data_IF_584531498978
#
_entry.id   IF_584531498978
#
_cell.length_a   1.000
_cell.length_b   1.000
_cell.length_c   1.000
_cell.angle_alpha   90.00
_cell.angle_beta   90.00
_cell.angle_gamma   90.00
#
_symmetry.space_group_name_H-M   'P 1'
#
loop_
_entity.id
_entity.type
_entity.pdbx_description
1 polymer ?
#
# COMPACT_ATOMS: atom_id res chain seq x y z
N UNK A 1 5.11 -31.56 -25.20
CA UNK A 1 3.66 -31.13 -25.76
C UNK A 1 4.05 -29.78 -25.78
N UNK A 2 3.91 -29.66 -27.06
CA UNK A 2 4.32 -27.73 -28.06
C UNK A 2 4.51 -26.69 -27.45
N UNK A 3 5.55 -25.90 -27.03
CA UNK A 3 5.87 -24.37 -26.96
C UNK A 3 4.60 -23.86 -27.80
N UNK A 4 3.76 -22.96 -27.52
CA UNK A 4 3.49 -22.02 -28.10
C UNK A 4 4.55 -20.81 -28.07
N UNK A 5 5.00 -20.57 -29.21
CA UNK A 5 5.59 -19.05 -29.39
C UNK A 5 5.44 -17.54 -28.78
N UNK A 6 6.12 -16.63 -28.67
CA UNK A 6 6.00 -15.29 -27.77
C UNK A 6 4.99 -14.76 -29.21
N UNK A 7 4.52 -15.24 -29.62
CA UNK A 7 3.88 -14.28 -30.61
C UNK A 7 2.12 -14.32 -31.19
N UNK A 8 1.78 -14.90 -29.88
CA UNK A 8 0.00 -15.12 -29.75
C UNK A 8 -0.73 -14.78 -28.95
N UNK A 9 -0.16 -13.73 -28.14
CA UNK A 9 -0.84 -12.44 -27.13
C UNK A 9 -1.97 -11.78 -27.49
N UNK A 10 -3.26 -12.22 -28.37
CA UNK A 10 -4.28 -11.25 -28.91
C UNK A 10 -5.34 -10.87 -27.66
N UNK A 11 -5.35 -9.71 -27.27
CA UNK A 11 -6.26 -8.90 -26.64
C UNK A 11 -8.06 -9.08 -27.75
N UNK A 12 -8.38 -10.20 -26.36
CA UNK A 12 -9.69 -10.17 -26.92
C UNK A 12 -11.10 -9.80 -25.88
N UNK A 13 -11.09 -8.86 -26.48
CA UNK A 13 -12.27 -7.95 -25.88
C UNK A 13 -13.63 -7.95 -26.68
N UNK A 14 -14.56 -7.88 -25.92
CA UNK A 14 -16.18 -7.37 -26.55
C UNK A 14 -16.15 -6.39 -27.06
N UNK A 15 -15.55 -5.19 -27.36
CA UNK A 15 -15.40 -4.47 -27.43
C UNK A 15 -14.68 -4.08 -28.92
N UNK A 16 -14.20 -5.16 -29.25
CA UNK A 16 -13.68 -5.15 -31.05
C UNK A 16 -14.06 -6.48 -31.29
N UNK A 17 -14.50 -5.68 -32.44
CA UNK A 17 -15.26 -7.07 -33.39
C UNK A 17 -13.92 -7.80 -34.24
N UNK A 18 -12.65 -7.81 -33.85
CA UNK A 18 -11.96 -8.74 -34.18
C UNK A 18 -10.28 -8.36 -33.20
N UNK A 19 -10.06 -10.08 -32.54
CA UNK A 19 -8.67 -9.88 -31.74
C UNK A 19 -7.54 -8.69 -32.20
N UNK A 20 -7.48 -7.94 -31.50
CA UNK A 20 -5.75 -6.57 -31.54
C UNK A 20 -4.82 -7.35 -30.72
N UNK A 21 -3.76 -7.26 -31.95
CA UNK A 21 -2.45 -7.81 -31.86
C UNK A 21 -1.80 -6.57 -31.29
N UNK A 22 -1.18 -6.61 -30.35
CA UNK A 22 -0.38 -5.71 -29.49
C UNK A 22 0.49 -5.27 -30.47
N UNK A 23 0.87 -3.42 -30.28
CA UNK A 23 1.31 -2.88 -31.34
C UNK A 23 2.62 -2.98 -31.21
N UNK A 24 3.19 -3.35 -30.14
CA UNK A 24 4.86 -2.76 -29.72
C UNK A 24 5.51 -3.77 -28.91
N UNK A 25 5.81 -5.11 -29.10
CA UNK A 25 5.55 -6.24 -27.41
C UNK A 25 7.00 -5.54 -27.15
N UNK A 26 8.05 -4.94 -28.27
CA UNK A 26 9.17 -4.73 -27.35
C UNK A 26 9.28 -3.65 -25.81
N UNK A 27 9.18 -2.39 -26.64
CA UNK A 27 7.98 -1.56 -25.54
C UNK A 27 7.33 -2.04 -24.50
N UNK A 28 6.60 -2.84 -24.75
CA UNK A 28 6.00 -3.29 -23.16
C UNK A 28 7.09 -3.83 -22.63
N UNK A 29 8.41 -4.93 -23.15
CA UNK A 29 9.14 -5.84 -22.66
C UNK A 29 9.88 -4.95 -21.57
N UNK A 30 10.94 -3.66 -22.00
CA UNK A 30 11.41 -2.57 -21.81
C UNK A 30 10.66 -1.87 -20.44
N UNK A 31 9.66 -1.28 -20.44
CA UNK A 31 8.98 -1.03 -19.45
C UNK A 31 8.22 -1.82 -18.70
N UNK A 32 8.05 -3.29 -18.89
CA UNK A 32 7.87 -4.12 -17.88
C UNK A 32 9.17 -4.78 -17.17
N UNK A 33 10.63 -4.54 -17.85
CA UNK A 33 11.66 -5.33 -17.15
C UNK A 33 11.79 -5.56 -15.67
N UNK A 34 10.87 -4.12 -14.84
CA UNK A 34 10.99 -3.61 -13.61
C UNK A 34 10.16 -4.46 -12.74
N UNK A 35 8.91 -5.83 -13.68
CA UNK A 35 8.32 -6.44 -13.28
C UNK A 35 8.56 -7.79 -12.80
N UNK A 36 10.18 -8.38 -12.68
CA UNK A 36 10.47 -9.77 -12.49
C UNK A 36 9.97 -11.07 -13.63
N UNK A 37 9.92 -11.98 -13.05
CA UNK A 37 9.44 -13.43 -14.18
C UNK A 37 7.66 -13.34 -13.70
N UNK A 38 6.95 -12.30 -13.45
CA UNK A 38 5.77 -12.13 -13.32
C UNK A 38 4.96 -11.23 -14.30
N UNK A 39 5.68 -11.19 -15.36
CA UNK A 39 5.05 -10.21 -16.16
C UNK A 39 3.67 -10.64 -17.13
N UNK A 40 3.73 -12.17 -17.24
CA UNK A 40 2.48 -12.42 -18.29
C UNK A 40 1.51 -12.37 -17.69
N UNK A 41 0.90 -12.50 -16.57
CA UNK A 41 -0.23 -12.49 -15.73
C UNK A 41 -0.58 -11.34 -15.90
N UNK A 42 0.32 -10.73 -15.19
CA UNK A 42 -0.11 -8.83 -15.11
C UNK A 42 -0.27 -8.13 -16.23
N UNK A 43 0.19 -8.12 -17.50
CA UNK A 43 0.49 -7.93 -18.96
C UNK A 43 -1.52 -8.42 -19.42
N UNK A 44 -1.35 -9.56 -19.38
CA UNK A 44 -3.13 -10.34 -19.27
C UNK A 44 -4.52 -9.62 -19.23
N UNK A 45 -3.81 -9.41 -17.55
CA UNK A 45 -4.80 -8.60 -16.67
C UNK A 45 -4.92 -7.09 -16.92
N UNK A 46 -4.16 -6.16 -17.34
CA UNK A 46 -3.98 -4.75 -18.29
C UNK A 46 -4.57 -4.35 -19.25
N UNK A 47 -4.69 -5.64 -20.35
CA UNK A 47 -5.26 -6.04 -21.80
C UNK A 47 -6.59 -5.84 -21.30
N UNK A 48 -7.16 -6.53 -20.53
CA UNK A 48 -8.75 -7.34 -20.40
C UNK A 48 -9.11 -5.77 -19.20
N UNK A 49 -8.82 -5.27 -17.96
CA UNK A 49 -9.17 -4.79 -17.48
C UNK A 49 -8.96 -2.75 -17.47
N UNK A 50 -7.87 -3.05 -18.27
CA UNK A 50 -7.17 -1.42 -18.43
C UNK A 50 -6.99 -0.90 -17.09
N UNK A 51 -6.59 -1.30 -15.77
CA UNK A 51 -6.73 -0.67 -14.81
C UNK A 51 -5.75 -1.39 -13.86
N UNK A 52 -4.72 -0.14 -13.40
CA UNK A 52 -3.28 -0.24 -12.43
C UNK A 52 -3.68 0.18 -10.90
N UNK A 53 -3.51 0.01 -9.90
CA UNK A 53 -3.23 0.00 -8.93
C UNK A 53 -1.78 0.14 -8.67
N UNK A 54 -1.06 1.40 -7.73
CA UNK A 54 -0.06 1.45 -7.91
C UNK A 54 0.31 1.50 -6.10
N UNK A 55 1.47 0.74 -5.69
CA UNK A 55 1.74 0.63 -4.32
C UNK A 55 3.03 0.70 -4.13
N UNK A 56 3.74 0.74 -2.62
CA UNK A 56 5.13 0.98 -2.68
C UNK A 56 5.73 0.02 -2.81
N UNK A 57 5.19 -1.24 -2.31
CA UNK A 57 5.96 -2.47 -2.22
C UNK A 57 4.53 -3.73 -2.38
N UNK A 58 4.85 -4.53 -1.28
CA UNK A 58 3.80 -5.78 -1.10
C UNK A 58 2.59 -5.36 -0.06
N UNK A 59 2.31 -3.98 -0.28
CA UNK A 59 1.36 -3.53 0.79
C UNK A 59 -0.54 -3.89 0.37
N UNK A 60 -0.48 -4.14 -1.28
CA UNK A 60 -1.48 -4.57 -1.71
C UNK A 60 -1.83 -6.11 -0.65
N UNK A 61 -0.31 -6.72 0.03
CA UNK A 61 -1.07 -7.86 0.19
C UNK A 61 -1.83 -7.48 1.59
N UNK A 62 -1.49 -6.79 2.42
CA UNK A 62 -2.19 -6.34 3.76
C UNK A 62 -3.77 -5.65 3.15
N UNK A 63 -3.51 -4.84 2.27
CA UNK A 63 -5.20 -4.42 1.64
C UNK A 63 -5.89 -5.58 1.14
N UNK A 64 -5.63 -6.46 0.41
CA UNK A 64 -6.44 -8.00 0.31
C UNK A 64 -6.66 -8.33 1.76
N UNK A 65 -6.60 -8.60 2.39
CA UNK A 65 -6.93 -8.80 3.77
C UNK A 65 -7.73 -7.88 4.30
N UNK A 66 -7.85 -7.20 4.27
CA UNK A 66 -8.54 -6.07 4.70
C UNK A 66 -10.16 -6.29 3.74
N UNK A 67 -9.41 -5.76 2.87
CA UNK A 67 -10.85 -6.53 1.71
C UNK A 67 -11.83 -7.49 1.90
N UNK A 68 -10.65 -8.30 2.32
CA UNK A 68 -11.38 -10.04 2.46
C UNK A 68 -12.11 -9.98 3.50
N UNK A 69 -11.60 -9.36 5.23
CA UNK A 69 -12.26 -9.08 6.26
C UNK A 69 -13.63 -8.03 6.41
N UNK A 70 -13.49 -7.13 5.18
CA UNK A 70 -14.83 -6.49 4.89
C UNK A 70 -15.84 -6.67 3.81
N UNK A 71 -15.41 -7.78 3.47
CA UNK A 71 -16.31 -8.52 2.07
C UNK A 71 -16.32 -8.34 1.06
N UNK A 72 -15.30 -7.64 0.20
CA UNK A 72 -15.11 -6.63 -0.78
C UNK A 72 -14.09 -8.23 -1.70
N UNK A 73 -14.89 -9.09 -2.09
CA UNK A 73 -14.40 -9.82 -3.16
C UNK A 73 -13.59 -9.29 -4.28
N UNK A 74 -14.27 -8.90 -4.96
CA UNK A 74 -13.17 -7.62 -5.96
C UNK A 74 -12.08 -7.39 -5.86
N UNK A 75 -11.86 -6.67 -4.59
CA UNK A 75 -10.81 -6.21 -3.89
C UNK A 75 -9.45 -6.75 -3.66
N UNK A 76 -10.26 -8.05 -3.12
CA UNK A 76 -9.44 -9.03 -2.05
C UNK A 76 -8.68 -10.05 -3.27
N UNK A 77 -9.39 -10.34 -4.19
CA UNK A 77 -9.09 -11.18 -5.30
C UNK A 77 -8.08 -10.38 -6.36
N UNK A 78 -7.91 -9.63 -6.26
CA UNK A 78 -7.23 -8.33 -7.69
C UNK A 78 -8.17 -8.37 -9.00
N UNK A 79 -9.41 -9.04 -8.61
CA UNK A 79 -9.66 -9.22 -10.33
C UNK A 79 -10.44 -8.59 -11.02
N UNK A 80 -9.91 -6.98 -10.89
CA UNK A 80 -10.82 -6.12 -11.90
C UNK A 80 -9.04 -4.93 -12.13
N UNK A 81 -7.74 -5.51 -11.23
CA UNK A 81 -7.13 -4.50 -11.62
C UNK A 81 -5.85 -4.93 -11.63
N UNK A 82 -4.42 -5.00 -12.32
CA UNK A 82 -3.21 -5.03 -12.01
C UNK A 82 -2.65 -4.27 -10.42
N UNK A 83 -1.79 -4.95 -10.00
CA UNK A 83 -1.23 -4.19 -8.96
C UNK A 83 0.40 -4.12 -9.12
N UNK A 84 0.72 -3.14 -9.31
CA UNK A 84 1.83 -2.42 -10.02
C UNK A 84 2.88 -1.97 -8.91
N UNK A 85 4.27 -2.44 -7.98
CA UNK A 85 5.36 -2.34 -7.24
C UNK A 85 5.77 -0.47 -7.81
N UNK A 86 5.80 0.20 -7.11
CA UNK A 86 6.33 1.71 -7.34
C UNK A 86 7.72 1.35 -7.06
N UNK A 87 8.10 0.88 -5.85
CA UNK A 87 9.36 0.67 -4.90
C UNK A 87 10.20 2.06 -4.13
N UNK A 88 8.55 1.85 -3.54
CA UNK A 88 8.88 3.32 -2.34
C UNK A 88 8.22 4.23 -2.89
N UNK A 89 7.80 5.43 -2.25
CA UNK A 89 6.94 7.03 -2.65
C UNK A 89 7.60 7.44 -4.23
N UNK A 90 7.03 6.84 -5.03
CA UNK A 90 7.72 7.06 -6.49
C UNK A 90 6.59 7.54 -7.48
N UNK A 91 5.89 8.86 -7.11
CA UNK A 91 4.33 9.33 -8.17
C UNK A 91 5.24 9.27 -9.82
N UNK A 92 6.23 10.11 -9.64
CA UNK A 92 6.87 10.11 -11.12
C UNK A 92 6.84 8.20 -11.86
N UNK A 93 7.37 7.51 -11.25
CA UNK A 93 7.72 6.37 -12.00
C UNK A 93 6.62 5.69 -12.14
N UNK A 94 5.60 5.65 -11.51
CA UNK A 94 3.77 4.99 -11.61
C UNK A 94 3.38 5.98 -12.56
N UNK A 95 3.81 7.05 -12.53
CA UNK A 95 3.15 8.29 -13.79
C UNK A 95 3.79 7.66 -15.33
N UNK A 96 5.07 7.60 -15.55
CA UNK A 96 5.78 7.40 -16.39
C UNK A 96 5.48 5.52 -17.16
N UNK A 97 5.03 5.17 -15.99
CA UNK A 97 4.69 3.27 -16.28
C UNK A 97 3.53 3.48 -16.94
N UNK A 98 2.49 4.04 -16.29
CA UNK A 98 1.56 4.31 -16.84
C UNK A 98 1.51 4.59 -18.25
N UNK A 99 1.95 5.75 -18.75
CA UNK A 99 2.21 6.48 -19.62
C UNK A 99 2.37 5.40 -21.19
N UNK A 100 3.92 4.84 -20.63
CA UNK A 100 4.53 3.45 -21.58
C UNK A 100 3.16 2.30 -22.11
N UNK A 101 2.56 2.15 -20.65
CA UNK A 101 0.82 0.98 -21.13
C UNK A 101 0.22 1.68 -22.23
N UNK A 102 -0.04 3.10 -21.59
CA UNK A 102 -1.19 3.81 -22.47
C UNK A 102 -0.71 3.92 -24.36
N UNK A 103 0.23 4.10 -24.33
CA UNK A 103 1.01 4.26 -25.72
C UNK A 103 1.60 2.64 -26.11
N UNK A 104 2.05 1.90 -25.49
CA UNK A 104 1.75 0.41 -25.93
C UNK A 104 0.90 -0.15 -26.04
N UNK A 105 -0.64 0.09 -25.48
CA UNK A 105 -1.70 -0.74 -25.64
C UNK A 105 -2.89 0.21 -26.68
N UNK A 106 -2.00 1.56 -27.06
CA UNK A 106 -2.75 2.43 -27.46
C UNK A 106 -4.64 2.87 -27.14
N UNK A 107 -4.53 2.37 -25.69
CA UNK A 107 -5.29 2.68 -24.73
C UNK A 107 -5.17 3.33 -23.71
N UNK A 108 -6.38 4.14 -23.15
CA UNK A 108 -6.47 5.20 -21.82
C UNK A 108 -6.06 3.94 -20.82
N UNK A 109 -5.92 4.40 -19.70
CA UNK A 109 -5.59 3.34 -18.31
C UNK A 109 -6.08 4.45 -17.08
N UNK A 110 -7.27 3.14 -16.79
CA UNK A 110 -8.02 4.24 -15.52
C UNK A 110 -6.43 3.51 -14.30
N UNK A 111 -5.79 4.50 -13.30
CA UNK A 111 -5.11 4.69 -12.20
C UNK A 111 -5.24 4.58 -10.76
N UNK A 112 -5.05 3.86 -10.35
CA UNK A 112 -5.17 4.23 -8.71
C UNK A 112 -3.72 4.28 -8.23
N UNK A 113 -3.37 4.83 -6.98
CA UNK A 113 -2.09 5.48 -6.38
C UNK A 113 -2.46 5.38 -4.66
N UNK A 114 -1.88 4.58 -3.91
CA UNK A 114 -1.99 4.40 -2.65
C UNK A 114 -0.60 4.01 -2.14
N UNK A 115 0.14 4.87 -1.29
CA UNK A 115 1.25 5.30 -0.57
C UNK A 115 1.71 5.47 0.38
N UNK A 116 2.66 5.14 1.46
CA UNK A 116 2.90 5.15 2.92
C UNK A 116 3.13 7.21 3.14
N UNK A 117 2.84 7.04 4.37
CA UNK A 117 2.65 8.57 4.29
C UNK A 117 4.35 9.20 4.67
N UNK A 118 5.19 8.11 5.27
CA UNK A 118 6.91 8.44 5.96
C UNK A 118 7.07 10.49 6.21
N UNK A 119 6.51 10.16 7.36
CA UNK A 119 6.43 11.33 8.11
C UNK A 119 6.33 12.96 7.28
N UNK A 120 5.73 12.36 6.24
CA UNK A 120 5.27 13.90 5.29
C UNK A 120 4.82 14.71 6.01
N UNK A 121 4.71 15.76 5.69
CA UNK A 121 3.85 17.03 6.74
C UNK A 121 2.14 17.10 5.79
N UNK A 122 1.56 17.64 6.06
CA UNK A 122 0.46 18.18 5.42
C UNK A 122 0.08 18.64 4.73
N UNK A 123 1.07 19.41 4.42
CA UNK A 123 1.18 20.63 3.09
C UNK A 123 1.72 19.60 2.01
N UNK A 124 2.86 18.60 2.22
CA UNK A 124 3.27 17.68 1.09
C UNK A 124 2.08 16.50 0.68
N UNK A 125 1.70 16.14 1.85
CA UNK A 125 0.95 15.21 1.65
C UNK A 125 -0.58 15.91 0.19
N UNK A 126 -0.82 17.19 0.49
CA UNK A 126 -1.76 17.78 0.17
C UNK A 126 -1.11 17.76 -1.64
N UNK A 127 0.25 18.35 -1.86
CA UNK A 127 0.78 18.64 -2.93
C UNK A 127 0.80 17.57 -3.09
N UNK A 128 1.57 16.43 -3.07
CA UNK A 128 1.46 15.26 -3.80
C UNK A 128 0.17 13.89 -4.03
N UNK A 129 -0.67 14.78 -3.76
CA UNK A 129 -1.72 14.09 -4.09
C UNK A 129 -2.72 14.97 -5.17
N UNK A 130 -2.82 16.63 -5.26
CA UNK A 130 -3.00 17.23 -6.03
C UNK A 130 -2.15 16.70 -7.70
N UNK A 131 -1.12 16.35 -7.14
CA UNK A 131 -0.20 15.96 -8.46
C UNK A 131 -0.38 14.66 -8.93
N UNK A 132 -0.76 13.61 -8.41
CA UNK A 132 -1.40 12.05 -8.29
C UNK A 132 -2.63 12.33 -8.90
N UNK A 133 -3.67 13.57 -8.77
CA UNK A 133 -4.46 13.31 -9.19
C UNK A 133 -4.65 13.70 -10.62
N UNK A 134 -3.46 14.59 -11.15
CA UNK A 134 -3.45 14.64 -12.88
C UNK A 134 -3.28 13.50 -13.50
N UNK A 135 -3.02 12.30 -13.05
CA UNK A 135 -2.79 11.18 -13.57
C UNK A 135 -3.39 9.84 -13.08
N UNK A 136 -4.11 9.61 -12.14
CA UNK A 136 -4.95 9.11 -11.59
C UNK A 136 -6.01 9.50 -10.84
N UNK A 137 -6.69 8.23 -11.42
CA UNK A 137 -8.55 8.37 -10.81
C UNK A 137 -8.49 8.30 -9.48
N UNK A 138 -7.69 7.91 -9.12
CA UNK A 138 -7.76 7.15 -7.52
C UNK A 138 -6.39 7.79 -6.92
N UNK A 139 -6.14 8.39 -5.99
CA UNK A 139 -4.86 8.43 -4.79
C UNK A 139 -5.09 8.79 -3.56
N UNK A 140 -4.45 8.85 -2.45
CA UNK A 140 -4.36 8.22 -1.18
C UNK A 140 -2.82 8.06 -1.01
N UNK A 141 -2.26 8.65 0.10
CA UNK A 141 -1.31 8.78 1.11
C UNK A 141 -2.13 8.83 2.27
N UNK A 142 -1.00 7.87 2.92
CA UNK A 142 -1.70 6.92 4.30
C UNK A 142 -1.53 8.03 5.41
N UNK A 143 -3.08 8.15 6.60
CA UNK A 143 -2.49 9.24 7.44
C UNK A 143 -1.78 8.48 8.47
N UNK A 144 -1.56 7.48 8.91
CA UNK A 144 -0.70 7.10 9.07
C UNK A 144 0.79 6.92 9.01
N UNK A 145 1.74 6.85 9.36
CA UNK A 145 3.79 6.63 8.87
C UNK A 145 3.09 5.77 7.85
N UNK A 146 3.15 4.39 7.96
CA UNK A 146 2.90 3.36 6.88
C UNK A 146 1.48 2.28 7.34
N UNK A 147 1.59 1.20 6.55
CA UNK A 147 0.38 0.77 6.25
C UNK A 147 0.29 -0.30 7.55
N UNK A 148 1.41 -1.01 8.50
CA UNK A 148 1.47 -1.38 9.14
C UNK A 148 1.14 -1.03 10.56
N UNK A 149 1.21 0.48 10.47
CA UNK A 149 0.17 1.41 11.62
C UNK A 149 -1.39 0.66 11.99
N UNK A 150 -1.59 0.57 11.16
CA UNK A 150 -3.42 0.18 11.09
C UNK A 150 -3.38 -1.23 11.58
N UNK A 151 -2.40 -2.16 11.53
CA UNK A 151 -2.47 -3.32 12.49
C UNK A 151 -2.20 -3.16 13.97
N UNK A 152 -1.94 -2.16 14.05
CA UNK A 152 -1.22 -1.84 16.19
C UNK A 152 -2.30 -1.69 16.85
N UNK A 153 -3.33 -2.36 16.74
CA UNK A 153 -4.26 -2.34 17.70
C UNK A 153 -4.32 -3.19 18.71
N UNK A 154 -3.93 -3.04 20.03
CA UNK A 154 -3.43 -3.84 20.85
C UNK A 154 -4.57 -5.09 21.32
N UNK A 155 -5.86 -4.74 21.38
CA UNK A 155 -7.13 -5.80 21.69
C UNK A 155 -7.03 -7.06 20.26
N UNK A 156 -6.89 -6.57 19.24
CA UNK A 156 -6.75 -7.54 18.31
C UNK A 156 -5.41 -8.40 18.15
N UNK A 157 -4.29 -7.70 18.66
CA UNK A 157 -2.78 -8.41 18.60
C UNK A 157 -3.20 -9.56 19.81
N UNK A 158 -3.63 -8.69 20.77
CA UNK A 158 -3.96 -10.35 22.02
C UNK A 158 -4.31 -11.39 21.79
N UNK A 159 -5.60 -10.95 21.12
CA UNK A 159 -6.64 -11.82 20.33
C UNK A 159 -6.29 -13.31 19.32
N UNK A 160 -4.82 -11.98 18.69
CA UNK A 160 -4.16 -13.20 17.66
C UNK A 160 -3.02 -14.09 18.15
N UNK A 161 -2.43 -13.20 19.11
CA UNK A 161 -1.59 -14.56 20.59
C UNK A 161 -2.44 -15.33 20.92
N UNK A 162 -3.33 -15.20 21.65
CA UNK A 162 -4.07 -16.23 22.54
C UNK A 162 -4.32 -17.52 21.42
N UNK A 163 -5.19 -16.86 20.13
CA UNK A 163 -5.38 -18.09 19.28
C UNK A 163 -4.36 -18.47 18.88
N UNK A 164 -3.10 -17.97 18.36
CA UNK A 164 -1.49 -18.82 18.22
C UNK A 164 -1.16 -19.91 19.14
N UNK A 165 -1.39 -19.34 20.29
CA UNK A 165 -0.94 -20.30 21.85
C UNK A 165 -1.86 -21.29 21.79
N UNK A 166 -2.85 -20.92 21.85
CA UNK A 166 -3.86 -22.24 21.32
C UNK A 166 -3.76 -23.34 20.61
N UNK A 167 -2.87 -22.90 18.78
CA UNK A 167 -2.76 -23.73 18.02
C UNK A 167 -1.49 -24.02 18.26
N UNK A 168 -0.60 -23.81 18.92
CA UNK A 168 0.44 -24.49 19.36
C UNK A 168 0.68 -25.44 20.31
N UNK A 169 -0.33 -24.92 21.49
CA UNK A 169 -0.71 -26.33 22.54
C UNK A 169 -0.99 -27.60 21.74
N UNK A 170 -2.10 -27.40 20.86
CA UNK A 170 -2.87 -28.10 20.42
C UNK A 170 -1.86 -29.15 19.69
N UNK A 171 -0.45 -28.46 18.73
CA UNK A 171 0.35 -29.18 17.88
C UNK A 171 1.46 -29.90 19.12
N UNK A 172 1.96 -29.56 19.99
CA UNK A 172 2.93 -29.52 20.49
C UNK A 172 2.48 -30.77 22.18
N UNK A 173 1.38 -30.19 22.45
CA UNK A 173 0.60 -31.21 23.56
C UNK A 173 1.23 -30.71 25.08
N UNK A 174 1.99 -29.52 24.73
CA UNK A 174 2.65 -28.70 25.90
C UNK A 174 1.51 -27.39 26.16
N UNK A 175 1.26 -27.12 27.58
CA UNK A 175 0.27 -26.14 28.15
C UNK A 175 1.12 -25.00 28.65
N UNK A 176 1.71 -24.24 27.49
CA UNK A 176 1.67 -22.75 27.91
C UNK A 176 0.45 -21.93 27.46
N UNK A 177 0.64 -20.42 28.47
CA UNK A 177 -0.15 -19.62 28.57
C UNK A 177 0.73 -18.26 28.19
N UNK A 178 0.28 -17.71 27.36
CA UNK A 178 0.67 -15.52 27.51
C UNK A 178 0.09 -15.17 28.94
N UNK A 179 0.71 -14.43 29.67
CA UNK A 179 0.33 -13.36 30.94
C UNK A 179 0.50 -12.27 31.07
N UNK A 180 1.11 -11.46 29.93
CA UNK A 180 1.49 -10.08 29.42
C UNK A 180 0.38 -9.37 29.28
N UNK A 181 0.54 -8.15 29.16
CA UNK A 181 0.05 -7.35 28.37
C UNK A 181 0.36 -6.68 27.02
N UNK A 182 -0.25 -6.65 26.16
CA UNK A 182 0.22 -6.72 24.77
C UNK A 182 0.26 -4.87 24.74
N UNK A 183 -0.36 -4.34 25.68
CA UNK A 183 -0.46 -3.19 25.67
C UNK A 183 0.62 -2.66 25.85
N UNK A 184 1.45 -2.98 27.20
CA UNK A 184 2.57 -2.68 28.05
C UNK A 184 3.28 -3.23 27.00
N UNK A 185 4.04 -4.24 26.96
CA UNK A 185 4.68 -4.23 25.70
C UNK A 185 4.69 -3.60 24.75
N UNK A 186 4.02 -3.24 23.28
CA UNK A 186 3.82 -2.05 22.90
C UNK A 186 4.71 -0.47 23.31
N UNK A 187 4.25 -0.48 24.23
CA UNK A 187 4.89 0.80 25.42
C UNK A 187 6.24 0.32 25.11
N UNK A 188 6.62 -0.83 25.85
CA UNK A 188 8.16 -0.97 26.24
C UNK A 188 8.82 -0.76 24.86
N UNK A 189 8.39 -1.59 23.81
CA UNK A 189 8.70 -1.73 22.63
C UNK A 189 9.17 -0.32 21.90
N UNK A 190 8.07 0.47 21.75
CA UNK A 190 7.61 2.17 21.30
C UNK A 190 8.71 2.82 21.62
N UNK A 191 8.74 3.05 23.30
CA UNK A 191 9.61 3.46 24.31
C UNK A 191 11.08 3.53 24.01
N UNK A 192 11.57 2.24 23.64
CA UNK A 192 13.17 2.12 22.47
C UNK A 192 13.24 2.75 21.80
N UNK A 193 12.29 3.25 20.98
CA UNK A 193 12.42 3.72 19.11
C UNK A 193 12.39 5.28 19.70
N UNK A 194 12.17 5.67 20.97
CA UNK A 194 11.90 7.34 20.51
C UNK A 194 12.59 8.33 20.41
N UNK A 195 14.55 7.62 20.75
CA UNK A 195 15.01 9.12 20.57
C UNK A 195 15.50 8.76 18.87
N UNK A 196 15.65 7.75 18.15
CA UNK A 196 16.09 7.43 16.88
C UNK A 196 14.91 7.86 15.96
N UNK A 197 13.63 7.42 16.35
CA UNK A 197 12.48 7.99 15.81
C UNK A 197 12.68 9.65 15.66
N UNK A 198 12.93 10.15 16.57
CA UNK A 198 12.86 12.16 16.77
C UNK A 198 13.84 12.10 15.86
N UNK A 199 15.12 12.14 15.95
CA UNK A 199 16.24 12.04 15.03
C UNK A 199 16.09 12.43 13.60
N UNK A 200 15.38 10.83 13.16
CA UNK A 200 14.43 11.02 11.99
C UNK A 200 13.65 11.88 11.71
N UNK A 201 12.58 12.08 12.17
CA UNK A 201 11.72 13.36 12.19
C UNK A 201 12.20 15.02 11.69
N UNK A 202 13.32 15.24 12.91
CA UNK A 202 13.92 16.51 12.47
C UNK A 202 15.08 16.40 11.17
N UNK A 203 15.72 15.08 11.09
CA UNK A 203 16.54 15.56 9.83
C UNK A 203 16.25 14.57 8.41
N UNK A 204 14.58 14.80 8.83
CA UNK A 204 13.65 14.85 6.99
C UNK A 204 14.27 15.98 6.58
N UNK A 205 14.49 15.17 5.26
CA UNK A 205 15.04 16.25 4.19
C UNK A 205 13.72 17.26 3.87
N UNK A 206 13.57 18.45 3.56
CA UNK A 206 12.20 19.69 3.88
C UNK A 206 12.62 19.48 2.24
N UNK A 207 11.43 19.87 1.77
CA UNK A 207 11.08 19.64 -0.18
C UNK A 207 11.38 20.80 -0.92
N UNK A 208 12.22 21.23 -1.83
CA UNK A 208 12.58 22.74 -2.48
C UNK A 208 11.54 23.61 -1.86
N UNK A 209 10.06 23.40 -1.89
CA UNK A 209 9.22 24.32 -1.31
C UNK A 209 8.95 25.08 0.08
N UNK A 210 9.30 23.70 1.15
CA UNK A 210 9.91 23.73 2.92
C UNK A 210 11.18 24.45 2.77
N UNK A 211 12.15 24.50 2.20
CA UNK A 211 13.26 25.23 2.17
C UNK A 211 13.36 26.66 2.11
N UNK A 212 12.60 26.63 0.63
CA UNK A 212 12.56 28.14 0.74
C UNK A 212 11.35 29.03 1.67
N UNK A 213 10.30 28.27 2.56
CA UNK A 213 9.90 28.85 3.57
C UNK A 213 10.78 29.01 4.65
N UNK A 214 11.71 27.97 4.73
CA UNK A 214 12.49 27.52 5.99
C UNK A 214 13.52 28.74 6.46
N UNK A 215 14.40 29.38 5.51
CA UNK A 215 15.05 30.07 5.30
C UNK A 215 15.37 31.46 6.45
N UNK A 216 14.06 31.51 6.85
CA UNK A 216 13.92 32.47 8.31
C UNK A 216 13.58 32.02 9.04
N UNK A 217 12.92 30.92 9.70
CA UNK A 217 12.27 29.78 10.45
C UNK A 217 12.76 28.85 10.94
N UNK A 218 14.00 28.24 10.50
CA UNK A 218 14.43 26.98 11.16
C UNK A 218 14.48 26.48 12.66
N UNK A 219 14.51 27.70 13.65
CA UNK A 219 14.22 27.24 14.73
C UNK A 219 12.83 27.12 15.18
N UNK A 220 12.30 27.51 15.12
CA UNK A 220 10.85 27.88 15.05
C UNK A 220 10.60 26.44 14.69
N UNK A 221 10.35 26.12 13.77
CA UNK A 221 9.98 24.84 12.79
C UNK A 221 10.28 23.70 13.84
N UNK A 222 12.07 23.98 13.80
CA UNK A 222 12.52 22.56 14.66
C UNK A 222 11.48 22.59 16.30
N UNK A 223 11.04 23.51 16.91
CA UNK A 223 10.72 23.53 17.84
C UNK A 223 8.99 23.52 18.14
N UNK A 224 8.36 23.81 17.09
CA UNK A 224 7.46 23.36 16.90
C UNK A 224 6.75 21.57 16.85
N UNK A 225 7.89 21.25 15.55
CA UNK A 225 8.16 19.67 15.79
C UNK A 225 8.16 18.68 16.64
N UNK A 226 9.06 19.93 17.42
CA UNK A 226 9.05 18.64 19.10
C UNK A 226 8.06 18.77 20.07
N UNK A 227 7.75 19.71 20.17
CA UNK A 227 6.15 20.09 20.74
C UNK A 227 5.61 18.97 20.34
N UNK A 228 5.22 18.99 18.91
CA UNK A 228 3.77 18.13 18.09
C UNK A 228 4.36 16.92 18.78
N UNK A 229 5.67 16.20 18.04
CA UNK A 229 6.38 14.91 18.46
C UNK A 229 5.94 14.55 19.94
N UNK A 230 6.43 15.12 20.99
CA UNK A 230 5.99 15.18 22.44
C UNK A 230 4.47 14.80 22.83
N UNK A 231 3.87 15.82 22.27
CA UNK A 231 2.22 15.40 22.45
C UNK A 231 1.72 14.42 21.92
N UNK A 232 2.28 13.69 20.87
CA UNK A 232 1.68 12.43 20.22
C UNK A 232 2.43 11.27 21.20
N UNK A 233 3.43 11.68 21.53
CA UNK A 233 4.18 10.89 22.09
C UNK A 233 3.81 9.87 23.36
N UNK A 234 2.74 10.86 23.93
CA UNK A 234 2.71 11.19 25.55
C UNK A 234 1.20 9.86 25.64
N UNK A 235 0.65 9.53 24.63
CA UNK A 235 -0.64 8.65 24.29
C UNK A 235 0.06 7.09 23.69
N UNK A 236 -0.14 6.29 23.86
CA UNK A 236 -0.17 4.77 22.97
C UNK A 236 -0.87 4.57 22.01
N UNK A 237 -1.72 5.35 21.86
CA UNK A 237 -2.51 5.49 20.34
C UNK A 237 -2.15 6.50 19.35
N UNK A 238 -1.89 7.12 19.74
CA UNK A 238 -0.98 8.36 18.77
C UNK A 238 -0.16 8.10 18.52
N UNK A 239 0.86 7.51 19.59
CA UNK A 239 2.15 6.62 19.10
C UNK A 239 2.35 5.91 18.26
N UNK A 240 1.37 5.29 18.30
CA UNK A 240 1.16 3.98 17.21
C UNK A 240 0.78 3.99 16.14
N UNK A 241 0.15 5.64 15.97
CA UNK A 241 0.18 6.17 14.38
C UNK A 241 1.61 6.47 13.64
N UNK A 242 2.69 6.66 14.17
CA UNK A 242 3.79 7.18 13.85
C UNK A 242 5.34 6.63 13.97
N UNK A 243 4.95 5.34 15.07
CA UNK A 243 6.34 4.27 14.74
C UNK A 243 6.45 3.80 13.93
N UNK A 244 7.52 3.04 13.14
CA UNK A 244 7.55 2.08 12.28
C UNK A 244 6.97 0.86 12.36
N UNK A 245 5.69 0.83 12.17
CA UNK A 245 4.77 -0.22 12.30
C UNK A 245 5.61 -1.55 12.22
N UNK A 246 6.41 -1.83 10.72
CA UNK A 246 7.50 -3.39 9.85
C UNK A 246 7.66 -3.50 11.77
N UNK A 247 8.61 -2.57 12.15
CA UNK A 247 9.81 -3.10 13.24
C UNK A 247 9.10 -2.99 14.65
N UNK A 248 7.95 -2.31 14.93
CA UNK A 248 7.27 -2.66 15.86
C UNK A 248 6.40 -4.24 15.86
N UNK A 249 6.08 -4.24 14.60
CA UNK A 249 5.24 -6.11 14.91
C UNK A 249 6.58 -6.91 14.85
N UNK A 250 7.92 -6.93 14.23
CA UNK A 250 8.64 -7.20 14.10
C UNK A 250 9.75 -7.72 15.83
N UNK A 251 9.87 -6.81 16.05
CA UNK A 251 10.11 -6.50 17.84
C UNK A 251 9.17 -7.26 19.07
N UNK A 252 8.13 -7.37 18.59
CA UNK A 252 6.95 -8.24 19.10
C UNK A 252 6.98 -9.27 18.67
N UNK A 253 7.20 -9.90 17.61
CA UNK A 253 6.98 -11.09 16.97
C UNK A 253 8.92 -12.02 17.75
N UNK A 254 9.38 -10.64 18.17
CA UNK A 254 11.10 -11.11 18.79
C UNK A 254 10.52 -11.56 20.27
N UNK A 255 10.08 -10.40 20.94
CA UNK A 255 9.44 -11.26 22.49
C UNK A 255 8.05 -12.32 22.35
N UNK A 256 7.25 -12.49 21.14
CA UNK A 256 6.69 -13.70 21.43
C UNK A 256 7.29 -14.92 21.04
N UNK A 257 8.92 -15.25 21.01
CA UNK A 257 9.53 -16.31 20.65
C UNK A 257 9.52 -17.14 21.63
N UNK A 258 9.38 -16.21 22.97
CA UNK A 258 9.64 -16.94 24.31
C UNK A 258 8.74 -18.09 24.55
N UNK A 259 7.34 -17.54 23.76
CA UNK A 259 6.52 -18.70 23.42
C UNK A 259 6.74 -19.74 22.18
N UNK A 260 7.63 -19.43 21.61
CA UNK A 260 7.77 -20.02 20.51
C UNK A 260 6.53 -19.54 19.83
N UNK A 261 6.04 -18.66 19.69
CA UNK A 261 4.76 -18.18 18.35
C UNK A 261 5.21 -16.89 18.26
N UNK A 262 4.60 -16.77 16.81
CA UNK A 262 4.63 -15.39 16.11
C UNK A 262 3.44 -15.38 15.39
N UNK A 263 2.95 -14.49 15.52
CA UNK A 263 1.52 -13.85 14.85
C UNK A 263 1.92 -12.59 13.25
N UNK A 264 1.31 -13.35 12.18
CA UNK A 264 1.13 -12.47 10.85
C UNK A 264 0.46 -11.09 10.86
N UNK A 265 0.36 -10.33 9.67
CA UNK A 265 -0.51 -9.32 9.44
C UNK A 265 -1.68 -9.83 9.24
N UNK A 266 -2.09 -11.23 8.43
CA UNK A 266 -3.02 -12.52 8.26
C UNK A 266 -3.71 -11.78 9.95
N UNK A 267 -3.14 -12.61 10.57
CA UNK A 267 -3.96 -12.83 12.15
C UNK A 267 -3.95 -11.90 13.15
N UNK A 268 -3.30 -10.91 12.79
CA UNK A 268 -4.36 -10.03 13.19
C UNK A 268 -5.32 -8.81 12.77
N UNK A 269 -5.54 -8.80 11.31
CA UNK A 269 -6.91 -8.48 10.71
C UNK A 269 -7.79 -9.43 11.10
N UNK A 270 -7.65 -10.97 11.07
CA UNK A 270 -8.61 -11.39 11.19
C UNK A 270 -9.06 -11.76 12.34
N UNK A 271 -8.34 -11.39 13.75
CA UNK A 271 -8.51 -11.15 14.66
C UNK A 271 -9.06 -10.05 15.30
N UNK A 272 -8.85 -8.78 14.18
CA UNK A 272 -9.78 -7.60 14.10
C UNK A 272 -11.26 -7.82 14.78
N UNK A 273 -12.55 -7.63 15.61
CA UNK A 273 -13.83 -7.05 15.15
C UNK A 273 -14.00 -5.69 14.31
N UNK A 274 -15.36 -5.95 14.10
CA UNK A 274 -16.06 -4.85 13.00
C UNK A 274 -15.39 -3.27 13.25
N UNK A 275 -15.49 -3.08 14.59
CA UNK A 275 -14.97 -1.51 15.07
C UNK A 275 -13.92 -1.66 15.05
N UNK A 276 -12.91 -2.30 15.54
CA UNK A 276 -11.69 -2.18 15.35
C UNK A 276 -11.09 -1.81 13.90
N UNK A 277 -11.50 -2.42 12.92
CA UNK A 277 -11.28 -2.05 11.61
C UNK A 277 -10.84 -0.60 11.05
N UNK A 278 -9.70 0.35 11.14
CA UNK A 278 -9.61 1.71 11.08
C UNK A 278 -10.93 2.33 9.20
N UNK A 279 -11.40 3.37 9.90
CA UNK A 279 -12.15 3.54 9.03
C UNK A 279 -11.59 4.00 7.59
N UNK A 280 -10.09 4.10 7.21
CA UNK A 280 -9.33 4.50 6.78
C UNK A 280 -9.32 3.45 5.52
N UNK A 281 -9.20 2.51 6.38
CA UNK A 281 -9.04 1.01 5.58
C UNK A 281 -10.14 0.20 5.01
N UNK A 282 -11.30 0.73 5.61
CA UNK A 282 -12.99 0.81 4.83
C UNK A 282 -13.22 1.99 3.56
N UNK A 283 -12.33 2.60 3.77
CA UNK A 283 -12.72 4.07 2.77
C UNK A 283 -11.54 3.74 1.43
N UNK A 284 -10.60 3.17 1.83
CA UNK A 284 -9.76 2.37 0.57
C UNK A 284 -9.99 1.41 -0.15
N UNK A 285 -11.03 0.20 0.83
CA UNK A 285 -11.66 -0.48 0.14
C UNK A 285 -12.79 -0.59 -0.67
N UNK A 286 -13.12 0.56 -0.01
CA UNK A 286 -14.69 0.97 -0.73
C UNK A 286 -14.03 1.68 -2.17
N UNK A 287 -13.10 2.50 -1.91
CA UNK A 287 -12.96 3.54 -3.30
C UNK A 287 -12.36 2.60 -4.49
N UNK A 288 -11.19 1.86 -3.74
CA UNK A 288 -11.00 0.76 -5.24
C UNK A 288 -12.29 -0.43 -5.67
N UNK A 289 -13.33 -0.51 -4.54
CA UNK A 289 -14.12 -0.89 -5.30
C UNK A 289 -15.31 -0.23 -6.49
N UNK A 290 -15.36 1.51 -5.91
CA UNK A 290 -15.77 2.09 -6.90
C UNK A 290 -15.03 2.25 -8.04
N UNK A 291 -13.59 2.23 -7.94
CA UNK A 291 -12.75 2.38 -9.39
C UNK A 291 -12.67 1.37 -10.26
N UNK A 292 -12.85 0.16 -9.32
CA UNK A 292 -12.96 -1.39 -10.07
C UNK A 292 -14.35 -0.55 -11.20
N UNK A 293 -15.35 -0.07 -10.40
CA UNK A 293 -16.00 -0.01 -11.73
C UNK A 293 -16.09 1.04 -12.63
N UNK A 294 -15.46 1.89 -12.67
CA UNK A 294 -15.53 3.06 -13.85
C UNK A 294 -14.60 2.43 -14.97
N UNK A 295 -15.78 3.10 -15.64
CA UNK A 295 -15.47 2.62 -17.20
C UNK A 295 -14.01 2.91 -17.69
N UNK A 296 -13.86 1.73 -18.35
CA UNK A 296 -12.54 2.08 -19.03
C UNK A 296 -12.49 3.21 -20.29
N UNK A 297 -12.24 4.34 -20.17
CA UNK A 297 -11.96 5.12 -21.37
C UNK A 297 -11.88 4.77 -22.43
N UNK A 298 -13.17 5.17 -23.29
CA UNK A 298 -13.17 5.00 -24.86
C UNK A 298 -12.19 5.61 -25.52
N UNK A 299 -11.65 5.52 -26.61
CA UNK A 299 -10.85 5.65 -27.24
C UNK A 299 -11.40 6.85 -28.00
N UNK A 300 -11.00 8.41 -28.00
CA UNK A 300 -11.67 9.16 -28.95
C UNK A 300 -10.23 9.11 -30.16
N UNK A 301 -11.43 7.94 -30.99
CA UNK A 301 -10.66 8.43 -32.48
C UNK A 301 -10.42 9.50 -33.18
N UNK A 302 -9.15 10.10 -33.42
CA UNK A 302 -9.37 11.08 -33.97
C UNK A 302 -8.93 11.03 -35.60
N UNK A 303 -10.25 11.17 -36.30
CA UNK A 303 -9.87 11.03 -37.58
C UNK A 303 -9.42 11.97 -38.23
N UNK A 304 -7.87 11.66 -38.78
CA UNK A 304 -7.45 12.27 -39.71
C UNK A 304 -8.04 12.73 -41.13
N UNK A 305 -9.08 13.48 -41.06
CA UNK A 305 -9.68 14.18 -42.21
C UNK A 305 -8.21 14.78 -42.91
N UNK A 306 -7.65 13.60 -44.09
CA UNK A 306 -6.73 14.67 -45.69
C UNK A 306 -7.76 14.40 -46.38
N UNK A 307 -7.92 15.39 -46.84
CA UNK A 307 -8.13 15.72 -48.04
C UNK A 307 -7.29 16.89 -48.68
#
# INVERSE_FOLDING_TARGET
MMEAEHSDILIVSREFQAAKRLKNQGQLQSVFSNLGSSIRPVLTQIGRTKKLVFVEGKDFRVISQFATKLGSTVVANRSKFAVIPAGGFNPARAKSFKEGVEETLGAKITAALIFDRDYRSEEEVIEQLVASRKFCDYAHIHSRKELENFMLVPDAIDRAIASRILQRNGRTGEVVTYSGSVREELEAITDGMKHHLLEQILTRKPTPEEKLKQESHKSAIATATLDQFEKEWVNLDSRLMIVHGKEVLASLNEFLQRWQVSITATQIIDAMSPNEIPDEMRDIVSSLTEFCSLPGTKVVSVSSNHG
#
